data_IF_943425246603
#
_entry.id   IF_943425246603
#
_cell.length_a   1.000
_cell.length_b   1.000
_cell.length_c   1.000
_cell.angle_alpha   90.00
_cell.angle_beta   90.00
_cell.angle_gamma   90.00
#
_symmetry.space_group_name_H-M   'P 1'
#
loop_
_entity.id
_entity.type
_entity.pdbx_description
1 polymer ?
#
# COMPACT_ATOMS: atom_id res chain seq x y z
N UNK A 1 40.90 41.94 -34.60
CA UNK A 1 39.47 42.08 -33.80
C UNK A 1 39.14 40.82 -33.25
N UNK A 2 39.11 41.48 -31.86
CA UNK A 2 38.77 40.54 -30.60
C UNK A 2 37.31 39.64 -30.26
N UNK A 3 37.29 38.39 -30.85
CA UNK A 3 36.05 37.88 -30.93
C UNK A 3 35.37 37.30 -29.36
N UNK A 4 35.32 38.40 -28.62
CA UNK A 4 34.38 38.32 -27.40
C UNK A 4 33.03 37.74 -27.69
N UNK A 5 33.04 36.38 -27.90
CA UNK A 5 32.05 35.41 -27.50
C UNK A 5 32.38 34.61 -26.34
N UNK A 6 31.50 35.83 -25.25
CA UNK A 6 30.74 35.41 -23.80
C UNK A 6 29.68 34.35 -23.86
N UNK A 7 30.54 33.29 -23.75
CA UNK A 7 28.99 31.92 -23.93
C UNK A 7 28.84 31.65 -22.46
N UNK A 8 27.56 32.84 -21.68
CA UNK A 8 27.16 32.62 -20.92
C UNK A 8 26.59 30.84 -20.63
N UNK A 9 27.13 29.67 -20.78
CA UNK A 9 26.57 28.30 -20.61
C UNK A 9 26.04 28.54 -19.13
N UNK A 10 24.16 29.24 -19.19
CA UNK A 10 23.68 29.02 -18.07
C UNK A 10 23.36 27.10 -17.57
N UNK A 11 24.34 27.39 -16.98
CA UNK A 11 24.25 25.91 -16.35
C UNK A 11 22.44 25.54 -15.33
N UNK A 12 21.44 25.54 -15.75
CA UNK A 12 20.24 25.11 -15.27
C UNK A 12 20.65 23.88 -14.46
N UNK A 13 21.10 24.12 -13.69
CA UNK A 13 20.98 22.59 -12.90
C UNK A 13 19.77 21.77 -12.78
N UNK A 14 18.96 21.10 -13.35
CA UNK A 14 18.12 20.59 -12.74
C UNK A 14 18.11 20.00 -11.61
N UNK A 15 17.61 20.94 -10.59
CA UNK A 15 17.67 20.23 -9.15
C UNK A 15 16.45 19.06 -9.58
N UNK A 16 16.61 17.62 -9.35
CA UNK A 16 16.07 16.54 -9.48
C UNK A 16 16.28 16.42 -8.40
N UNK A 17 14.65 17.18 -7.91
CA UNK A 17 14.06 17.15 -6.06
C UNK A 17 14.74 15.77 -5.61
N UNK A 18 15.64 15.55 -4.61
CA UNK A 18 15.68 14.37 -3.76
C UNK A 18 14.68 13.66 -3.46
N UNK A 19 14.37 12.63 -2.92
CA UNK A 19 13.30 12.45 -2.43
C UNK A 19 13.39 12.15 -1.19
N UNK A 20 13.28 12.92 -0.17
CA UNK A 20 13.60 13.03 1.19
C UNK A 20 12.82 12.04 2.20
N UNK A 21 13.35 11.52 3.21
CA UNK A 21 12.77 10.16 4.07
C UNK A 21 12.05 11.00 5.06
N UNK A 22 11.04 10.41 4.87
CA UNK A 22 9.51 11.01 5.55
C UNK A 22 9.15 12.36 5.87
N UNK A 23 9.50 12.56 4.49
CA UNK A 23 8.78 13.97 3.82
C UNK A 23 8.05 13.37 2.27
N UNK A 24 8.80 12.96 1.27
CA UNK A 24 8.10 13.15 -0.06
C UNK A 24 7.88 11.38 -0.30
N UNK A 25 8.29 10.36 0.53
CA UNK A 25 7.99 9.05 0.53
C UNK A 25 6.98 8.54 1.85
N UNK A 26 6.05 9.87 2.12
CA UNK A 26 5.09 9.72 3.14
C UNK A 26 3.75 9.30 2.73
N UNK A 27 3.19 7.93 3.14
CA UNK A 27 1.81 7.90 2.74
C UNK A 27 0.94 7.87 3.27
N UNK A 28 -0.18 8.52 3.38
CA UNK A 28 -1.09 9.16 4.73
C UNK A 28 -2.31 7.96 4.54
N UNK A 29 -2.58 7.59 5.85
CA UNK A 29 -3.47 6.78 5.49
C UNK A 29 -4.83 7.45 6.26
N UNK A 30 -6.61 7.82 5.60
CA UNK A 30 -7.81 7.97 6.37
C UNK A 30 -8.45 7.01 6.96
N UNK A 31 -9.31 7.05 7.80
CA UNK A 31 -10.22 6.44 8.50
C UNK A 31 -11.32 6.56 7.33
N UNK A 32 -12.15 5.31 7.25
CA UNK A 32 -13.29 5.26 6.65
C UNK A 32 -14.43 5.06 6.85
N UNK A 33 -14.23 5.12 8.65
CA UNK A 33 -15.16 4.64 9.32
C UNK A 33 -16.60 6.03 9.84
N UNK A 34 -15.29 7.35 9.90
CA UNK A 34 -16.02 8.49 10.14
C UNK A 34 -15.95 8.76 11.62
N UNK A 35 -15.07 8.06 12.05
CA UNK A 35 -15.10 7.76 13.69
C UNK A 35 -15.91 6.84 14.19
N UNK A 36 -16.68 6.20 13.64
CA UNK A 36 -17.67 5.01 14.42
C UNK A 36 -16.94 3.32 13.85
N UNK A 37 -15.84 3.61 13.77
CA UNK A 37 -15.03 2.03 13.87
C UNK A 37 -15.02 1.80 15.24
N UNK A 38 -15.24 0.42 14.93
CA UNK A 38 -14.48 -0.29 16.15
C UNK A 38 -13.16 -0.12 16.64
N UNK A 39 -12.86 0.03 15.39
CA UNK A 39 -11.22 0.50 15.76
C UNK A 39 -10.73 1.55 14.91
N UNK A 40 -10.13 2.56 15.31
CA UNK A 40 -9.89 4.01 14.55
C UNK A 40 -8.85 4.02 14.42
N UNK A 41 -8.10 4.84 13.36
CA UNK A 41 -7.03 5.16 12.87
C UNK A 41 -7.30 6.57 12.51
N UNK A 42 -5.90 7.30 13.31
CA UNK A 42 -5.88 8.64 12.95
C UNK A 42 -4.65 9.26 12.82
N UNK A 43 -4.44 9.90 11.50
CA UNK A 43 -2.93 10.71 11.69
C UNK A 43 -1.84 9.48 11.29
N UNK A 44 -2.22 8.12 10.81
CA UNK A 44 -1.63 7.11 10.21
C UNK A 44 -0.97 7.59 8.98
N UNK A 45 0.31 7.28 9.36
CA UNK A 45 1.40 7.67 7.95
C UNK A 45 2.14 6.29 8.17
N UNK A 46 2.63 6.01 6.83
CA UNK A 46 3.75 4.84 6.30
C UNK A 46 4.47 5.64 5.56
N UNK A 47 6.03 4.84 5.64
CA UNK A 47 6.90 5.83 4.84
C UNK A 47 6.81 4.59 3.82
N UNK A 48 7.25 4.79 2.46
CA UNK A 48 8.15 3.73 1.20
C UNK A 48 9.35 3.36 0.99
N UNK A 49 9.99 2.46 0.73
CA UNK A 49 11.34 2.56 0.32
C UNK A 49 11.70 0.99 -0.74
N UNK A 50 12.99 1.60 -1.52
CA UNK A 50 12.76 -0.05 -2.64
C UNK A 50 14.01 -1.24 -1.86
N UNK A 51 13.64 -2.20 -2.64
CA UNK A 51 14.66 -3.02 -1.90
C UNK A 51 16.14 -2.84 -1.24
N UNK A 52 16.86 -1.64 -1.57
CA UNK A 52 17.89 -1.28 -1.21
C UNK A 52 17.78 -0.41 0.77
N UNK A 53 16.10 -0.34 0.89
CA UNK A 53 16.02 0.66 2.00
C UNK A 53 15.88 2.09 1.98
N UNK A 54 16.13 2.13 0.30
CA UNK A 54 16.45 4.02 0.03
C UNK A 54 14.59 4.90 0.07
N UNK A 55 14.99 5.72 0.38
CA UNK A 55 13.34 6.42 0.56
C UNK A 55 12.68 6.46 -1.51
N UNK A 56 11.71 5.71 -1.06
CA UNK A 56 10.93 5.74 -2.83
C UNK A 56 9.73 6.81 -3.34
N UNK A 57 10.19 7.30 -4.45
CA UNK A 57 9.31 8.48 -4.75
C UNK A 57 9.60 8.55 -6.04
N UNK A 58 8.32 9.51 -6.53
CA UNK A 58 8.16 9.51 -8.20
C UNK A 58 7.39 11.21 -8.64
N UNK A 59 8.51 12.21 -8.75
CA UNK A 59 7.82 13.44 -8.90
C UNK A 59 7.79 14.18 -7.50
N UNK A 60 8.26 14.50 -6.20
CA UNK A 60 7.95 14.58 -5.10
C UNK A 60 6.39 13.95 -4.49
N UNK A 61 6.03 13.01 -4.78
CA UNK A 61 5.49 11.51 -4.22
C UNK A 61 5.72 10.66 -3.98
N UNK A 62 5.60 9.57 -3.01
CA UNK A 62 5.39 8.49 -2.59
C UNK A 62 5.21 7.45 -3.76
N UNK A 63 6.07 6.82 -3.52
CA UNK A 63 5.98 5.51 -4.62
C UNK A 63 6.38 4.10 -4.53
N UNK A 64 5.59 3.40 -4.23
CA UNK A 64 6.02 2.21 -3.82
C UNK A 64 6.78 0.99 -5.24
N UNK A 65 7.55 0.40 -4.48
CA UNK A 65 8.83 -0.10 -5.37
C UNK A 65 8.15 -1.83 -4.71
N UNK A 66 8.24 -2.65 -5.94
CA UNK A 66 8.35 -4.10 -5.69
C UNK A 66 9.72 -5.14 -6.49
N UNK A 67 10.19 -5.48 -5.79
CA UNK A 67 10.33 -5.75 -4.33
C UNK A 67 10.55 -4.71 -3.42
N UNK A 68 10.08 -4.48 -2.42
CA UNK A 68 10.36 -3.29 -1.06
C UNK A 68 9.70 -3.41 -0.45
N UNK A 69 9.73 -2.39 0.24
CA UNK A 69 9.30 -2.23 1.86
C UNK A 69 8.57 -1.14 2.41
N UNK A 70 7.88 -1.03 3.27
CA UNK A 70 6.72 -0.25 4.15
C UNK A 70 7.40 0.09 5.22
N UNK A 71 7.65 1.63 6.30
CA UNK A 71 7.73 1.26 7.65
C UNK A 71 6.52 2.39 7.84
N UNK A 72 6.48 1.93 9.03
CA UNK A 72 5.18 2.86 9.80
C UNK A 72 6.44 4.00 10.53
N UNK A 73 5.65 5.38 9.83
CA UNK A 73 6.06 6.31 10.16
C UNK A 73 5.62 7.12 11.79
N UNK A 74 3.94 7.39 11.45
CA UNK A 74 3.64 7.50 12.87
C UNK A 74 2.08 7.60 12.61
N UNK A 75 1.53 7.31 14.11
CA UNK A 75 -0.48 7.16 13.77
C UNK A 75 -0.60 6.57 15.44
N UNK A 76 -1.97 6.48 15.58
CA UNK A 76 -2.80 6.37 16.67
C UNK A 76 -3.85 5.60 16.09
N UNK A 77 -3.83 4.88 16.96
CA UNK A 77 -4.95 3.38 17.45
C UNK A 77 -5.90 3.73 18.67
N UNK A 78 -7.25 3.96 18.30
CA UNK A 78 -8.38 4.49 18.96
C UNK A 78 -9.29 2.66 19.01
N UNK A 79 -9.32 2.17 19.89
CA UNK A 79 -9.84 0.23 20.18
C UNK A 79 -11.35 0.65 21.35
N UNK A 80 -12.19 1.16 20.32
CA UNK A 80 -13.36 1.01 21.11
C UNK A 80 -13.69 -0.32 21.76
N UNK A 81 -13.97 -1.22 20.97
CA UNK A 81 -14.01 -2.99 21.24
C UNK A 81 -13.16 -3.63 20.74
N UNK A 82 -12.44 -4.41 21.98
CA UNK A 82 -11.43 -5.16 21.65
C UNK A 82 -11.33 -6.75 20.49
N UNK A 83 -10.30 -6.90 19.96
CA UNK A 83 -10.57 -8.27 19.26
C UNK A 83 -11.25 -9.25 20.00
N UNK A 84 -11.53 -10.22 19.90
CA UNK A 84 -11.93 -11.84 20.55
C UNK A 84 -10.57 -12.60 19.73
N UNK A 85 -10.92 -12.91 18.71
CA UNK A 85 -10.10 -13.83 18.37
C UNK A 85 -9.19 -13.17 16.78
N UNK A 86 -7.94 -13.50 17.11
CA UNK A 86 -6.74 -13.29 16.22
C UNK A 86 -6.49 -13.70 14.91
N UNK A 87 -7.12 -15.13 15.07
CA UNK A 87 -7.26 -16.26 13.42
C UNK A 87 -8.43 -15.93 12.71
N UNK A 88 -9.62 -15.37 13.24
CA UNK A 88 -10.71 -14.34 12.43
C UNK A 88 -10.19 -13.39 12.11
N UNK A 89 -9.30 -12.49 12.50
CA UNK A 89 -9.30 -10.76 12.08
C UNK A 89 -8.49 -11.02 10.63
N UNK A 90 -9.19 -10.55 9.94
CA UNK A 90 -8.61 -10.39 8.07
C UNK A 90 -8.54 -9.07 7.65
N UNK A 91 -7.91 -8.82 7.13
CA UNK A 91 -7.37 -7.95 6.43
C UNK A 91 -7.73 -8.04 5.03
N UNK A 92 -9.19 -7.25 4.40
CA UNK A 92 -10.15 -7.27 3.11
C UNK A 92 -9.79 -5.95 2.18
N UNK A 93 -8.88 -6.37 1.80
CA UNK A 93 -8.22 -5.37 0.55
C UNK A 93 -9.20 -4.78 -0.62
N UNK A 94 -9.14 -3.34 -0.82
CA UNK A 94 -9.91 -3.22 -1.86
C UNK A 94 -8.94 -2.07 -2.86
N UNK A 95 -9.03 -2.65 -4.09
CA UNK A 95 -7.88 -2.03 -4.66
C UNK A 95 -8.24 -1.71 -6.37
N UNK A 96 -8.54 -0.87 -6.42
CA UNK A 96 -8.41 -0.46 -8.07
C UNK A 96 -7.29 0.35 -9.11
N UNK A 97 -7.25 -0.05 -10.05
CA UNK A 97 -5.80 0.27 -10.86
C UNK A 97 -6.32 1.88 -12.11
N UNK A 98 -5.80 2.68 -12.24
CA UNK A 98 -5.96 3.83 -12.78
C UNK A 98 -6.31 3.37 -14.48
N UNK A 99 -6.83 2.36 -14.73
CA UNK A 99 -6.96 1.44 -16.21
C UNK A 99 -8.08 1.83 -16.28
N UNK A 100 -8.82 1.47 -17.62
CA UNK A 100 -10.30 1.57 -17.83
C UNK A 100 -10.43 0.16 -18.08
N UNK A 101 -9.44 -0.83 -18.67
CA UNK A 101 -8.90 -2.14 -18.74
C UNK A 101 -9.21 -2.70 -17.58
N UNK A 102 -8.66 -2.03 -16.95
CA UNK A 102 -8.17 -3.30 -15.02
C UNK A 102 -9.33 -2.70 -14.61
N UNK A 103 -9.27 -1.48 -14.17
CA UNK A 103 -10.67 -0.87 -12.90
C UNK A 103 -9.74 -2.15 -11.55
N UNK A 104 -11.36 -2.21 -10.90
CA UNK A 104 -11.35 -2.77 -9.78
C UNK A 104 -10.51 -4.05 -10.21
N UNK A 105 -10.34 -4.48 -8.59
CA UNK A 105 -9.21 -6.18 -8.77
C UNK A 105 -9.52 -6.34 -7.34
N UNK A 106 -9.68 -5.77 -6.26
CA UNK A 106 -9.97 -6.16 -5.41
C UNK A 106 -11.29 -5.37 -4.65
N UNK A 107 -12.61 -6.11 -3.96
CA UNK A 107 -13.46 -5.44 -3.41
C UNK A 107 -13.70 -6.25 -2.18
N UNK A 108 -13.59 -5.75 -1.19
CA UNK A 108 -13.89 -6.13 0.41
C UNK A 108 -13.06 -7.31 0.28
N UNK A 109 -11.69 -7.60 -0.19
CA UNK A 109 -11.25 -9.07 0.34
C UNK A 109 -11.44 -10.18 -0.96
N UNK A 110 -12.61 -10.07 -2.06
CA UNK A 110 -12.47 -10.47 -3.13
C UNK A 110 -11.76 -10.16 -3.94
N UNK A 111 -11.08 -11.01 -5.22
CA UNK A 111 -11.06 -10.58 -6.51
C UNK A 111 -12.57 -10.32 -7.33
N UNK A 112 -12.37 -9.49 -8.13
CA UNK A 112 -12.76 -8.80 -9.20
C UNK A 112 -12.83 -9.20 -10.51
N UNK A 113 -11.55 -10.00 -10.87
CA UNK A 113 -10.99 -10.62 -12.21
C UNK A 113 -10.08 -11.75 -12.22
N UNK A 114 -10.22 -12.45 -13.15
CA UNK A 114 -8.73 -13.68 -13.66
C UNK A 114 -7.73 -13.05 -12.75
N UNK A 115 -7.18 -12.24 -12.87
CA UNK A 115 -5.54 -11.64 -13.12
C UNK A 115 -5.06 -11.36 -11.79
N UNK A 116 -5.99 -11.37 -10.49
CA UNK A 116 -5.49 -11.51 -9.28
C UNK A 116 -6.50 -12.41 -8.84
N UNK A 117 -5.70 -13.28 -7.98
CA UNK A 117 -6.47 -14.47 -7.23
C UNK A 117 -6.93 -13.80 -5.84
N UNK A 118 -7.87 -14.50 -5.40
CA UNK A 118 -8.53 -14.14 -4.20
C UNK A 118 -7.73 -14.02 -2.95
N UNK A 119 -6.45 -14.87 -3.01
CA UNK A 119 -5.72 -14.93 -1.62
C UNK A 119 -4.86 -13.82 -1.93
N UNK A 120 -4.72 -12.68 -2.71
CA UNK A 120 -4.35 -11.28 -2.49
C UNK A 120 -4.92 -10.41 -2.66
N UNK A 121 -5.82 -10.73 -2.49
CA UNK A 121 -7.11 -9.77 -1.95
C UNK A 121 -7.70 -9.76 -0.28
N UNK A 122 -6.99 -10.99 0.02
CA UNK A 122 -7.55 -11.43 1.57
C UNK A 122 -6.49 -11.88 2.42
N UNK A 123 -5.83 -10.87 3.71
CA UNK A 123 -4.37 -11.43 4.59
C UNK A 123 -5.16 -11.56 5.79
N UNK A 124 -4.26 -12.12 6.76
CA UNK A 124 -4.28 -12.52 8.51
C UNK A 124 -3.54 -11.45 9.00
N UNK A 125 -4.25 -10.45 9.40
CA UNK A 125 -3.72 -9.10 9.90
C UNK A 125 -2.65 -9.63 10.75
N UNK A 126 -2.81 -10.32 11.79
CA UNK A 126 -2.14 -10.97 12.80
C UNK A 126 -0.77 -11.35 12.16
N UNK A 127 -1.08 -12.22 10.90
CA UNK A 127 0.12 -12.82 10.58
C UNK A 127 1.02 -12.02 10.10
N UNK A 128 0.33 -10.64 9.65
CA UNK A 128 1.34 -9.27 8.77
C UNK A 128 1.70 -8.61 9.76
N UNK A 129 0.98 -7.83 10.76
CA UNK A 129 1.74 -7.07 12.37
C UNK A 129 1.42 -7.46 13.08
N UNK A 130 2.03 -8.87 13.79
CA UNK A 130 1.64 -9.50 15.51
C UNK A 130 1.62 -8.07 16.22
N UNK A 131 2.42 -7.15 16.24
CA UNK A 131 2.62 -6.27 17.31
C UNK A 131 1.11 -5.12 17.52
N UNK A 132 0.56 -4.90 16.05
CA UNK A 132 -0.84 -4.54 15.91
C UNK A 132 -1.60 -5.35 16.70
N UNK A 133 -1.91 -6.46 16.41
CA UNK A 133 -2.80 -7.00 16.87
C UNK A 133 -2.62 -7.45 19.19
N UNK A 134 -1.61 -7.30 19.01
CA UNK A 134 -1.68 -6.90 20.61
C UNK A 134 -2.11 -5.72 21.31
N UNK A 135 -2.36 -4.25 20.36
CA UNK A 135 -2.59 -3.42 20.86
C UNK A 135 -3.97 -3.74 21.02
N UNK A 136 -4.96 -4.14 19.93
CA UNK A 136 -6.00 -4.25 19.07
C UNK A 136 -6.93 -5.25 20.22
N UNK A 137 -6.38 -5.91 21.58
CA UNK A 137 -6.94 -6.42 22.09
C UNK A 137 -7.33 -6.15 23.39
N UNK A 138 -6.99 -4.82 23.67
CA UNK A 138 -7.40 -3.91 24.91
C UNK A 138 -7.70 -2.77 24.38
N UNK A 139 -8.79 -2.40 25.29
CA UNK A 139 -10.20 -1.37 24.90
C UNK A 139 -9.15 -0.51 25.26
N UNK A 140 -8.83 1.06 24.65
CA UNK A 140 -8.55 2.22 24.60
C UNK A 140 -9.53 3.28 25.31
N UNK A 141 -8.77 4.33 26.43
CA UNK A 141 -9.57 5.49 26.89
C UNK A 141 -9.31 6.46 25.78
N UNK A 142 -8.62 5.92 24.96
CA UNK A 142 -8.71 7.37 23.86
C UNK A 142 -7.44 7.00 22.83
N UNK A 143 -7.17 7.96 21.58
CA UNK A 143 -6.28 7.27 20.94
C UNK A 143 -4.34 7.07 21.52
N UNK A 144 -3.89 5.58 20.98
CA UNK A 144 -2.76 5.16 21.30
C UNK A 144 -1.30 5.94 20.43
N UNK A 145 -0.44 6.17 21.05
CA UNK A 145 0.62 6.26 19.46
C UNK A 145 1.08 5.18 19.19
N UNK A 146 1.04 4.60 18.17
CA UNK A 146 1.55 3.23 17.69
C UNK A 146 3.04 3.41 17.47
N UNK A 147 3.54 4.78 16.87
CA UNK A 147 4.91 4.58 16.39
C UNK A 147 5.99 3.92 17.65
N UNK A 148 5.44 3.49 19.43
CA UNK A 148 6.67 3.42 19.54
C UNK A 148 6.80 2.07 19.54
N UNK A 149 5.99 0.83 18.81
CA UNK A 149 5.19 -0.09 18.48
C UNK A 149 5.85 -1.08 17.47
N UNK A 150 6.31 -0.09 16.83
CA UNK A 150 6.28 -0.83 14.65
C UNK A 150 7.83 0.48 14.10
N UNK A 151 8.43 1.08 14.69
CA UNK A 151 9.61 1.92 14.52
C UNK A 151 11.06 0.39 13.90
N UNK A 152 10.62 -0.32 14.80
CA UNK A 152 12.05 -0.94 14.28
C UNK A 152 11.75 -2.30 13.16
N UNK A 153 10.66 -2.54 12.77
CA UNK A 153 11.22 -3.35 11.63
C UNK A 153 10.10 -2.74 10.26
N UNK A 154 10.79 -2.67 9.18
CA UNK A 154 9.63 -2.14 7.55
C UNK A 154 9.36 -3.95 7.27
N UNK A 155 7.70 -3.58 6.59
CA UNK A 155 6.94 -4.55 5.94
C UNK A 155 7.78 -5.18 4.82
N UNK A 156 8.25 -6.02 5.13
CA UNK A 156 8.43 -6.55 3.59
C UNK A 156 7.46 -6.89 2.66
N UNK A 157 7.87 -6.20 1.50
CA UNK A 157 6.71 -6.60 0.49
C UNK A 157 7.73 -7.30 -0.74
N UNK A 158 7.39 -8.45 -0.76
CA UNK A 158 8.27 -9.35 -1.74
C UNK A 158 7.50 -8.98 -3.64
N UNK A 159 8.24 -9.96 -4.33
CA UNK A 159 7.87 -9.24 -5.64
C UNK A 159 6.54 -10.23 -5.96
N UNK A 160 5.32 -8.78 -6.98
CA UNK A 160 4.06 -9.72 -6.76
C UNK A 160 4.20 -10.45 -7.96
N UNK A 161 3.78 -11.39 -8.67
CA UNK A 161 3.98 -11.56 -10.20
C UNK A 161 2.63 -11.60 -10.96
N UNK A 162 1.81 -10.49 -10.85
CA UNK A 162 1.15 -9.84 -11.58
C UNK A 162 1.63 -9.28 -12.60
N UNK A 163 1.52 -9.60 -13.68
CA UNK A 163 1.67 -8.79 -15.03
C UNK A 163 1.03 -7.48 -15.38
N UNK A 164 1.67 -6.21 -15.49
CA UNK A 164 1.13 -4.79 -15.70
C UNK A 164 0.81 -4.61 -14.08
N UNK A 165 1.78 -5.15 -13.49
CA UNK A 165 1.30 -4.38 -11.85
C UNK A 165 1.58 -2.29 -11.78
N UNK A 166 2.49 -2.26 -12.75
CA UNK A 166 3.31 -0.90 -13.03
C UNK A 166 2.09 -0.03 -13.22
N UNK A 167 1.51 1.13 -12.31
CA UNK A 167 0.81 2.00 -12.70
C UNK A 167 0.55 2.46 -10.98
N UNK A 168 -0.58 3.70 -11.50
CA UNK A 168 -1.18 4.14 -10.53
C UNK A 168 -2.70 3.59 -10.00
N UNK A 169 -1.99 2.94 -8.53
CA UNK A 169 -3.35 2.48 -8.11
C UNK A 169 -4.51 3.28 -6.61
N UNK A 170 -5.48 2.94 -6.37
CA UNK A 170 -6.14 3.41 -4.75
C UNK A 170 -5.54 1.80 -4.41
N UNK A 171 -5.56 2.21 -3.10
CA UNK A 171 -5.55 1.21 -1.96
C UNK A 171 -6.06 1.38 -0.64
N UNK A 172 -7.23 0.38 -0.41
CA UNK A 172 -7.61 0.35 0.91
C UNK A 172 -7.93 -0.70 0.98
N UNK A 173 -8.46 -0.83 2.64
CA UNK A 173 -8.16 -2.37 3.58
C UNK A 173 -9.68 -1.83 4.25
N UNK A 174 -10.07 -3.20 4.96
CA UNK A 174 -11.27 -3.25 5.67
C UNK A 174 -10.56 -4.36 7.24
N UNK A 175 -10.70 -3.79 8.10
CA UNK A 175 -9.90 -5.00 9.32
C UNK A 175 -11.33 -5.71 9.63
N UNK A 176 -11.71 -7.16 9.25
CA UNK A 176 -12.65 -8.04 9.33
C UNK A 176 -12.89 -9.08 10.43
N UNK A 177 -13.97 -9.06 11.77
CA UNK A 177 -13.89 -10.56 12.54
C UNK A 177 -15.26 -10.68 12.13
N UNK A 178 -14.92 -12.11 12.01
CA UNK A 178 -16.28 -13.06 12.16
C UNK A 178 -17.36 -12.44 11.04
N UNK A 179 -16.75 -11.99 10.12
CA UNK A 179 -17.75 -11.04 8.89
C UNK A 179 -18.04 -9.75 9.31
N UNK A 180 -17.81 -9.00 10.19
CA UNK A 180 -18.20 -7.68 10.68
C UNK A 180 -16.93 -6.57 10.48
N UNK A 181 -16.97 -5.74 9.66
CA UNK A 181 -15.88 -4.67 9.64
C UNK A 181 -16.05 -3.79 10.88
N UNK A 182 -14.40 -4.35 11.71
CA UNK A 182 -13.92 -3.35 12.72
C UNK A 182 -13.28 -2.21 12.23
N UNK A 183 -13.02 -1.96 11.32
CA UNK A 183 -12.12 -1.10 11.12
C UNK A 183 -12.09 -0.97 9.55
N UNK A 184 -12.11 0.50 8.98
CA UNK A 184 -11.71 0.27 7.20
C UNK A 184 -10.46 1.71 7.18
N UNK A 185 -9.84 1.57 6.53
CA UNK A 185 -8.55 2.66 5.68
C UNK A 185 -8.43 2.63 4.24
N UNK A 186 -8.42 4.06 4.14
CA UNK A 186 -7.79 4.07 2.45
C UNK A 186 -6.49 5.16 2.63
N UNK A 187 -5.82 4.65 1.44
CA UNK A 187 -4.97 6.00 1.13
C UNK A 187 -5.07 7.13 0.76
N UNK A 188 -4.46 7.89 1.44
CA UNK A 188 -5.25 9.65 1.17
C UNK A 188 -6.50 9.40 1.66
N UNK A 189 -7.40 10.24 0.86
CA UNK A 189 -8.82 11.01 0.88
C UNK A 189 -9.55 9.84 -0.20
N UNK A 190 -9.21 8.33 -0.67
CA UNK A 190 -9.94 8.07 -1.79
C UNK A 190 -10.08 8.72 -3.18
N UNK A 191 -9.40 9.33 -3.11
CA UNK A 191 -8.74 10.23 -4.47
C UNK A 191 -7.54 10.05 -5.00
N UNK A 192 -6.74 9.96 -3.50
CA UNK A 192 -5.09 9.91 -3.83
C UNK A 192 -5.05 8.41 -4.69
N UNK A 193 -4.10 8.40 -5.88
CA UNK A 193 -3.59 7.09 -6.56
C UNK A 193 -1.78 7.44 -6.10
N UNK A 194 -1.39 5.70 -5.97
CA UNK A 194 0.04 5.91 -5.28
C UNK A 194 0.21 5.06 -6.34
N UNK A 195 1.54 5.43 -7.09
CA UNK A 195 2.35 4.84 -8.17
C UNK A 195 2.84 3.66 -7.40
N UNK A 196 3.05 2.38 -8.02
CA UNK A 196 3.49 1.10 -7.78
C UNK A 196 4.66 1.13 -9.09
N UNK A 197 5.54 1.08 -8.71
CA UNK A 197 6.81 0.70 -9.82
C UNK A 197 6.78 -1.07 -9.71
N UNK A 198 7.19 -1.92 -10.85
CA UNK A 198 7.69 -3.09 -10.63
C UNK A 198 8.47 -3.45 -11.70
N UNK A 199 9.96 -3.95 -11.43
CA UNK A 199 10.73 -4.07 -12.12
C UNK A 199 10.40 -5.67 -12.99
N UNK A 200 9.97 -5.48 -14.07
CA UNK A 200 9.36 -6.89 -14.92
C UNK A 200 10.74 -7.74 -15.00
N UNK A 201 10.54 -9.32 -14.42
CA UNK A 201 11.68 -10.27 -14.42
C UNK A 201 11.79 -10.29 -13.29
N UNK A 202 11.80 -9.78 -12.37
CA UNK A 202 12.20 -9.93 -11.02
C UNK A 202 11.12 -10.44 -9.96
N UNK A 203 9.79 -10.81 -10.36
CA UNK A 203 8.95 -11.30 -9.99
C UNK A 203 9.16 -12.94 -9.95
N UNK A 204 9.28 -13.26 -8.49
CA UNK A 204 9.59 -14.93 -8.50
C UNK A 204 8.39 -15.93 -9.01
N UNK A 205 8.36 -17.27 -9.32
CA UNK A 205 7.17 -17.52 -9.73
C UNK A 205 6.76 -18.13 -8.92
N UNK A 206 5.69 -17.78 -8.21
CA UNK A 206 4.93 -18.54 -7.49
C UNK A 206 4.01 -19.54 -8.20
N UNK A 207 3.54 -20.84 -7.98
CA UNK A 207 2.78 -21.51 -8.23
C UNK A 207 1.26 -21.64 -7.69
N UNK A 208 0.67 -20.89 -8.41
CA UNK A 208 -0.66 -20.60 -8.26
C UNK A 208 -1.38 -22.45 -9.00
N UNK A 209 -2.61 -22.35 -8.48
CA UNK A 209 -3.12 -23.68 -8.78
C UNK A 209 -4.21 -22.86 -9.76
N UNK A 210 -4.44 -23.77 -10.61
CA UNK A 210 -4.90 -23.29 -11.66
C UNK A 210 -6.30 -22.63 -11.74
N UNK A 211 -6.24 -21.39 -11.96
CA UNK A 211 -7.61 -20.59 -11.83
C UNK A 211 -8.67 -21.69 -12.60
N UNK A 212 -9.61 -22.05 -12.30
CA UNK A 212 -10.49 -22.77 -12.41
C UNK A 212 -10.87 -22.56 -13.74
N UNK A 213 -11.59 -23.45 -14.72
CA UNK A 213 -11.92 -23.43 -16.10
C UNK A 213 -13.21 -22.67 -16.68
N UNK A 214 -13.22 -21.17 -16.98
CA UNK A 214 -14.53 -20.71 -17.11
C UNK A 214 -13.99 -19.13 -16.88
N UNK A 215 -12.58 -18.29 -16.80
CA UNK A 215 -12.48 -17.13 -17.03
C UNK A 215 -12.16 -16.40 -18.43
N UNK A 216 -12.12 -15.28 -18.55
CA UNK A 216 -12.38 -14.69 -19.88
C UNK A 216 -10.69 -14.79 -20.47
N UNK A 217 -10.66 -15.71 -21.47
CA UNK A 217 -9.73 -15.37 -22.62
C UNK A 217 -8.90 -14.10 -22.82
N UNK A 218 -7.83 -13.49 -22.47
CA UNK A 218 -7.83 -12.10 -23.27
C UNK A 218 -6.56 -12.70 -24.47
N UNK A 219 -6.41 -12.60 -25.47
CA UNK A 219 -5.23 -12.43 -26.70
C UNK A 219 -4.29 -11.39 -25.97
N UNK A 220 -3.12 -11.91 -25.94
CA UNK A 220 -2.09 -11.24 -25.22
C UNK A 220 -1.27 -10.07 -26.67
N UNK A 221 -1.89 -10.42 -28.04
CA UNK A 221 -1.23 -10.05 -28.80
C UNK A 221 -1.70 -8.38 -29.42
N UNK A 222 -2.41 -7.63 -28.54
CA UNK A 222 -2.58 -6.31 -28.84
C UNK A 222 -2.45 -5.53 -27.24
N UNK A 223 -0.99 -5.75 -27.32
CA UNK A 223 -0.84 -4.94 -25.78
C UNK A 223 0.97 -4.11 -26.54
#
# INVERSE_FOLDING_TARGET
MLFKWLVLAAFVTVAWSKCEDGVDNVIKFTDTTRGKGKIIFTDFEVTTYDENKEPSCKKGKPQFRLPGHFKLHKGFITVNEPITDEDSLELALNVEKDSFMIGKVCSNGKSENSFVPDQLCKYTLCSLAPSVCSVLKIKTNGPIDVTPFVQKEPIDIGALPIPQLGGDWKVGARIVQNGKTLAGVQLGNGKTWLNIYSEEGKGGSVNYDAVPPGGPSFDHEEL
#
